data_IF_294123140812
#
_entry.id   IF_294123140812
#
_cell.length_a   1.000
_cell.length_b   1.000
_cell.length_c   1.000
_cell.angle_alpha   90.00
_cell.angle_beta   90.00
_cell.angle_gamma   90.00
#
_symmetry.space_group_name_H-M   'P 1'
#
loop_
_entity.id
_entity.type
_entity.pdbx_description
1 polymer ?
#
# COMPACT_ATOMS: atom_id res chain seq x y z
N UNK A 1 26.64 -41.23 5.69
CA UNK A 1 26.63 -41.04 4.08
C UNK A 1 25.64 -40.61 3.20
N UNK A 2 26.21 -39.10 2.98
CA UNK A 2 25.40 -38.72 2.36
C UNK A 2 23.66 -37.87 2.08
N UNK A 3 23.06 -36.88 2.74
CA UNK A 3 23.65 -35.36 1.89
C UNK A 3 22.45 -35.24 0.73
N UNK A 4 21.70 -34.37 1.20
CA UNK A 4 21.45 -33.34 0.06
C UNK A 4 20.80 -33.10 -1.06
N UNK A 5 19.66 -33.08 -1.09
CA UNK A 5 18.72 -32.21 -2.70
C UNK A 5 17.50 -31.64 -1.73
N UNK A 6 17.57 -30.66 -1.12
CA UNK A 6 17.65 -29.43 -1.53
C UNK A 6 16.31 -28.67 -2.29
N UNK A 7 15.73 -27.72 -1.56
CA UNK A 7 15.30 -26.55 -1.93
C UNK A 7 13.83 -26.34 -2.94
N UNK A 8 12.99 -25.76 -3.28
CA UNK A 8 12.24 -25.11 -4.10
C UNK A 8 11.46 -26.22 -4.99
N UNK A 9 9.74 -26.09 -4.43
CA UNK A 9 8.91 -25.67 -5.28
C UNK A 9 7.77 -25.03 -5.40
N UNK A 10 8.21 -23.43 -4.78
CA UNK A 10 6.94 -22.69 -5.45
C UNK A 10 5.37 -22.75 -4.47
N UNK A 11 5.55 -21.81 -3.73
CA UNK A 11 4.86 -20.77 -3.42
C UNK A 11 4.74 -20.06 -4.75
N UNK A 12 3.92 -20.48 -5.62
CA UNK A 12 3.29 -19.51 -7.15
C UNK A 12 2.72 -18.32 -6.78
N UNK A 13 3.97 -17.42 -6.89
CA UNK A 13 3.61 -15.86 -6.61
C UNK A 13 2.33 -15.42 -7.11
N UNK A 14 0.95 -15.45 -6.77
CA UNK A 14 -0.30 -14.48 -7.48
C UNK A 14 0.18 -13.61 -8.13
N UNK A 15 0.47 -14.04 -9.55
CA UNK A 15 0.55 -12.64 -10.58
C UNK A 15 -0.68 -11.76 -10.56
N UNK A 16 -0.57 -10.71 -9.69
CA UNK A 16 -1.75 -9.81 -9.46
C UNK A 16 -1.57 -9.07 -10.68
N UNK A 17 -2.75 -8.90 -11.66
CA UNK A 17 -2.47 -7.83 -12.70
C UNK A 17 -3.16 -7.28 -12.40
N UNK A 18 -2.47 -6.07 -11.83
CA UNK A 18 -2.70 -4.70 -11.47
C UNK A 18 -3.88 -3.64 -12.87
N UNK A 19 -3.59 -4.35 -14.46
CA UNK A 19 -4.46 -3.79 -15.21
C UNK A 19 -6.44 -4.33 -14.81
N UNK A 20 -6.43 -5.41 -14.02
CA UNK A 20 -7.78 -5.99 -13.13
C UNK A 20 -8.01 -5.39 -12.51
N UNK A 21 -6.87 -4.89 -11.34
CA UNK A 21 -7.34 -3.82 -10.54
C UNK A 21 -7.79 -1.94 -10.21
N UNK A 22 -7.00 -1.95 -11.46
CA UNK A 22 -7.14 -0.71 -11.72
C UNK A 22 -8.20 -0.32 -12.88
N UNK A 23 -9.13 0.45 -12.67
CA UNK A 23 -10.23 0.99 -13.81
C UNK A 23 -9.55 1.69 -14.86
N UNK A 24 -9.69 1.82 -16.29
CA UNK A 24 -8.74 2.39 -17.36
C UNK A 24 -8.97 3.91 -16.75
N UNK A 25 -10.14 4.64 -16.72
CA UNK A 25 -10.32 6.05 -16.51
C UNK A 25 -9.18 6.33 -15.64
N UNK A 26 -8.78 5.66 -14.62
CA UNK A 26 -7.65 5.76 -13.75
C UNK A 26 -5.87 5.95 -13.94
N UNK A 27 -5.82 5.12 -15.91
CA UNK A 27 -4.70 5.28 -15.96
C UNK A 27 -4.03 6.15 -16.26
N UNK A 28 -4.20 7.58 -16.29
CA UNK A 28 -3.14 8.44 -16.34
C UNK A 28 -3.15 8.86 -14.77
N UNK A 29 -3.61 8.32 -13.51
CA UNK A 29 -3.20 8.43 -12.19
C UNK A 29 -1.95 7.58 -11.90
N UNK A 30 -2.04 6.30 -12.34
CA UNK A 30 -1.64 5.25 -12.07
C UNK A 30 -0.23 5.27 -12.78
N UNK A 31 -0.56 6.15 -14.44
CA UNK A 31 0.97 6.03 -14.98
C UNK A 31 1.85 7.26 -15.04
N UNK A 32 1.33 8.38 -14.05
CA UNK A 32 2.09 9.53 -13.83
C UNK A 32 3.24 9.76 -12.90
N UNK A 33 4.32 10.22 -13.31
CA UNK A 33 5.68 10.48 -12.99
C UNK A 33 5.46 11.63 -11.94
N UNK A 34 4.50 12.55 -11.98
CA UNK A 34 4.00 13.92 -11.32
C UNK A 34 4.40 13.86 -10.22
N UNK A 35 4.99 14.71 -9.42
CA UNK A 35 5.52 14.43 -8.09
C UNK A 35 4.10 15.08 -6.88
N UNK A 36 3.49 15.53 -7.83
CA UNK A 36 1.94 16.19 -7.07
C UNK A 36 0.49 15.54 -8.11
N UNK A 37 -0.05 14.88 -7.20
CA UNK A 37 -1.25 14.46 -8.08
C UNK A 37 -2.43 14.81 -7.34
N UNK A 38 -3.30 15.49 -8.04
CA UNK A 38 -4.73 15.80 -7.36
C UNK A 38 -5.62 15.20 -8.13
N UNK A 39 -6.39 14.14 -7.33
CA UNK A 39 -7.24 13.01 -7.64
C UNK A 39 -8.84 14.00 -7.95
N UNK A 40 -9.12 15.10 -8.74
CA UNK A 40 -10.83 15.53 -8.28
C UNK A 40 -11.51 14.45 -8.64
N UNK A 41 -13.02 14.46 -8.15
CA UNK A 41 -13.94 13.66 -8.82
C UNK A 41 -15.05 13.37 -7.89
N UNK A 42 -16.12 12.90 -8.96
CA UNK A 42 -17.71 12.90 -7.48
C UNK A 42 -17.54 11.21 -6.73
N UNK A 43 -18.39 11.02 -5.97
CA UNK A 43 -19.17 10.04 -5.62
C UNK A 43 -19.06 8.68 -6.50
N UNK A 44 -18.26 7.66 -5.66
CA UNK A 44 -18.45 6.38 -6.43
C UNK A 44 -17.09 6.62 -7.56
N UNK A 45 -16.51 7.38 -7.72
CA UNK A 45 -15.28 7.24 -9.16
C UNK A 45 -14.07 6.14 -8.53
N UNK A 46 -14.20 5.52 -7.54
CA UNK A 46 -12.62 4.53 -7.41
C UNK A 46 -11.09 5.02 -6.65
N UNK A 47 -11.22 6.48 -6.60
CA UNK A 47 -10.26 7.15 -6.34
C UNK A 47 -9.22 6.56 -5.05
N UNK A 48 -10.10 6.48 -4.41
CA UNK A 48 -9.80 6.05 -3.61
C UNK A 48 -8.56 4.65 -3.21
N UNK A 49 -9.44 3.72 -3.75
CA UNK A 49 -8.47 2.49 -4.12
C UNK A 49 -7.77 2.29 -4.77
N UNK A 50 -7.99 3.28 -5.89
CA UNK A 50 -6.49 3.66 -6.69
C UNK A 50 -5.36 4.31 -6.25
N UNK A 51 -5.44 5.04 -5.05
CA UNK A 51 -4.63 5.47 -4.60
C UNK A 51 -3.75 4.43 -4.17
N UNK A 52 -4.47 3.69 -2.80
CA UNK A 52 -4.63 2.95 -1.82
C UNK A 52 -3.51 2.11 -2.40
N UNK A 53 -3.97 1.52 -3.70
CA UNK A 53 -3.29 0.17 -4.64
C UNK A 53 -2.06 0.91 -5.16
N UNK A 54 -1.60 2.32 -5.55
CA UNK A 54 -0.67 2.99 -6.21
C UNK A 54 0.16 2.84 -4.91
N UNK A 55 -0.14 3.73 -3.77
CA UNK A 55 1.25 3.88 -2.67
C UNK A 55 1.80 2.27 -2.55
N UNK A 56 0.65 0.93 -2.34
CA UNK A 56 1.20 0.22 -1.60
C UNK A 56 2.44 -0.59 -2.65
N UNK A 57 1.45 -0.38 -4.19
CA UNK A 57 2.68 -1.45 -5.19
C UNK A 57 3.91 -0.49 -5.06
N UNK A 58 4.05 1.10 -5.33
CA UNK A 58 5.28 2.43 -5.03
C UNK A 58 6.00 1.42 -3.61
N UNK A 59 5.26 1.30 -2.38
CA UNK A 59 6.28 0.76 -1.45
C UNK A 59 6.72 -0.24 -1.97
N UNK A 60 5.83 -1.17 -2.15
CA UNK A 60 6.46 -3.28 -2.66
C UNK A 60 7.44 -2.91 -3.78
N UNK A 61 7.56 -1.91 -4.54
CA UNK A 61 8.83 -1.87 -5.44
C UNK A 61 10.19 -1.19 -4.35
N UNK A 62 10.01 -0.63 -3.82
CA UNK A 62 11.32 -0.05 -2.94
C UNK A 62 11.63 -1.14 -1.96
N UNK A 63 10.45 -1.86 -1.00
CA UNK A 63 10.92 -2.91 -0.55
C UNK A 63 11.55 -3.95 -1.29
N UNK A 64 10.79 -4.91 -2.59
CA UNK A 64 11.85 -5.50 -3.64
C UNK A 64 13.29 -5.20 -3.72
N UNK A 65 13.78 -3.62 -3.40
CA UNK A 65 14.94 -3.43 -3.75
C UNK A 65 15.93 -3.44 -2.38
N UNK A 66 15.50 -3.79 -1.59
CA UNK A 66 15.71 -3.35 0.11
C UNK A 66 16.04 -2.49 0.53
N UNK A 67 15.08 -1.22 -0.16
CA UNK A 67 15.12 -0.04 0.41
C UNK A 67 14.20 0.39 1.20
N UNK A 68 14.30 1.81 2.13
CA UNK A 68 13.40 1.78 3.12
C UNK A 68 12.29 2.86 2.54
N UNK A 69 11.57 2.65 2.40
CA UNK A 69 9.76 3.89 1.69
C UNK A 69 9.02 4.00 3.10
N UNK A 70 8.94 5.67 3.87
CA UNK A 70 8.11 5.75 4.16
C UNK A 70 6.69 6.88 3.74
N UNK A 71 5.48 6.20 4.20
CA UNK A 71 4.59 7.06 3.51
C UNK A 71 3.40 8.14 4.83
N UNK A 72 3.52 8.99 4.48
CA UNK A 72 2.73 9.80 5.21
C UNK A 72 1.28 9.71 5.15
N UNK A 73 0.75 9.76 5.90
CA UNK A 73 -1.46 9.80 5.20
C UNK A 73 -1.61 10.68 6.36
N UNK A 74 -1.91 11.80 5.62
CA UNK A 74 -2.65 13.26 6.14
C UNK A 74 -3.97 13.23 6.10
N UNK A 75 -4.95 13.47 7.07
CA UNK A 75 -6.21 14.04 7.31
C UNK A 75 -6.84 14.81 8.21
N UNK A 76 -7.60 15.87 7.72
CA UNK A 76 -8.23 16.84 8.87
C UNK A 76 -9.15 16.48 9.99
N UNK A 77 -9.30 15.45 9.85
CA UNK A 77 -10.85 14.60 11.09
C UNK A 77 -10.00 13.44 11.81
N UNK A 78 -9.81 13.21 12.72
CA UNK A 78 -9.33 12.48 13.54
C UNK A 78 -10.58 10.83 14.13
N UNK A 79 -11.37 11.47 13.92
CA UNK A 79 -12.42 10.61 13.83
C UNK A 79 -12.67 9.31 13.34
N UNK A 80 -12.30 9.68 11.85
CA UNK A 80 -12.87 8.52 10.26
C UNK A 80 -10.92 8.50 9.91
N UNK A 81 -9.95 8.73 10.48
CA UNK A 81 -8.82 8.47 9.93
C UNK A 81 -8.57 6.92 9.51
N UNK A 82 -8.70 5.87 10.97
CA UNK A 82 -8.64 4.82 11.01
C UNK A 82 -9.44 4.07 10.53
N UNK A 83 -11.02 4.33 10.30
CA UNK A 83 -11.83 3.81 9.54
C UNK A 83 -12.00 4.26 7.94
N UNK A 84 -11.23 5.15 8.09
CA UNK A 84 -11.06 5.64 6.11
C UNK A 84 -9.89 4.78 5.65
N UNK A 85 -8.65 5.79 6.00
CA UNK A 85 -7.44 5.87 5.07
C UNK A 85 -6.89 4.21 5.97
N UNK A 86 -6.43 4.08 7.03
CA UNK A 86 -5.87 2.73 7.70
C UNK A 86 -6.77 1.85 6.71
N UNK A 87 -7.75 1.52 7.19
CA UNK A 87 -8.51 0.38 6.68
C UNK A 87 -8.17 0.37 4.94
N UNK A 88 -8.52 1.58 3.96
CA UNK A 88 -7.70 1.36 2.82
C UNK A 88 -6.77 0.75 2.58
N UNK A 89 -5.62 1.52 2.89
CA UNK A 89 -4.35 0.81 2.86
C UNK A 89 -4.16 -0.62 3.35
N UNK A 90 -4.64 -0.79 4.44
CA UNK A 90 -4.50 -2.34 4.76
C UNK A 90 -5.89 -3.27 3.76
N UNK A 91 -6.83 -3.17 3.52
CA UNK A 91 -7.34 -3.47 2.08
C UNK A 91 -6.60 -3.89 1.04
N UNK A 92 -5.71 -2.49 0.74
CA UNK A 92 -4.92 -2.69 -0.55
C UNK A 92 -3.56 -3.73 -0.61
N UNK A 93 -3.27 -3.79 0.96
CA UNK A 93 -1.98 -4.99 1.41
C UNK A 93 -2.23 -6.19 0.99
N UNK A 94 -3.66 -6.36 1.23
CA UNK A 94 -4.64 -7.55 1.39
C UNK A 94 -4.94 -8.00 -0.02
N UNK A 95 -5.08 -7.20 -0.89
CA UNK A 95 -5.33 -7.01 -2.06
C UNK A 95 -4.16 -7.34 -2.62
N UNK A 96 -3.18 -6.88 -2.85
CA UNK A 96 -1.13 -7.25 -3.19
C UNK A 96 -1.01 -8.42 -2.18
N UNK A 97 -1.44 -9.50 -1.44
CA UNK A 97 -1.32 -10.83 -1.32
C UNK A 97 0.16 -10.73 -0.15
N UNK A 98 0.24 -9.53 0.08
CA UNK A 98 1.67 -8.90 0.93
C UNK A 98 1.54 -9.06 2.73
N UNK A 99 -0.18 -9.33 3.05
CA UNK A 99 -0.60 -9.43 4.26
C UNK A 99 0.34 -9.22 5.33
N UNK A 100 0.69 -10.93 5.01
CA UNK A 100 2.11 -11.32 6.58
C UNK A 100 3.21 -10.51 6.60
N UNK A 101 3.20 -9.72 5.27
CA UNK A 101 4.66 -8.99 5.37
C UNK A 101 4.89 -7.59 6.34
N UNK A 102 3.65 -7.48 6.52
CA UNK A 102 3.08 -6.16 7.51
C UNK A 102 2.53 -6.17 8.82
N UNK A 103 2.62 -5.60 9.72
CA UNK A 103 2.61 -5.46 11.50
C UNK A 103 1.51 -4.26 11.18
N UNK A 104 0.61 -4.64 11.77
CA UNK A 104 -0.47 -3.17 11.64
C UNK A 104 -0.74 -2.83 13.60
N UNK A 105 -0.67 -2.00 13.81
CA UNK A 105 -0.76 -0.95 14.96
C UNK A 105 -1.67 -0.26 15.28
N UNK A 106 -2.39 0.07 16.22
CA UNK A 106 -3.58 1.05 16.70
C UNK A 106 -2.86 1.91 17.05
N UNK A 107 -1.80 1.88 17.72
CA UNK A 107 -1.01 2.70 18.74
C UNK A 107 0.19 2.92 18.78
N UNK A 108 0.93 4.04 18.50
CA UNK A 108 0.42 4.89 17.20
C UNK A 108 -0.16 4.70 15.78
N UNK A 109 -1.23 5.01 15.55
CA UNK A 109 -1.34 4.47 13.68
C UNK A 109 -0.28 4.51 13.07
N UNK A 110 -0.08 2.95 12.78
CA UNK A 110 0.94 2.50 11.51
C UNK A 110 0.82 1.00 10.94
N UNK A 111 1.24 1.19 10.22
CA UNK A 111 1.82 0.04 9.30
C UNK A 111 3.15 -0.47 8.85
N UNK A 112 3.61 -1.25 9.70
CA UNK A 112 5.38 -1.31 9.21
C UNK A 112 5.85 -2.75 8.48
N UNK A 113 6.30 -2.51 7.46
CA UNK A 113 6.61 -3.91 6.94
C UNK A 113 7.59 -4.57 7.83
N UNK A 114 7.83 -6.03 8.21
CA UNK A 114 8.68 -6.73 8.76
C UNK A 114 10.28 -6.30 8.51
N UNK A 115 10.43 -6.75 7.70
CA UNK A 115 12.11 -6.78 6.88
C UNK A 115 12.61 -5.46 7.02
N UNK A 116 12.12 -4.48 5.87
CA UNK A 116 12.70 -3.40 5.67
C UNK A 116 12.80 -2.44 6.45
N UNK A 117 11.76 -2.79 7.46
CA UNK A 117 11.17 -1.34 8.36
C UNK A 117 9.91 0.00 7.94
N UNK A 118 10.10 -0.01 5.86
CA UNK A 118 8.90 0.66 5.39
C UNK A 118 7.81 0.73 5.77
N UNK A 119 7.26 2.19 6.49
CA UNK A 119 6.14 2.26 7.33
C UNK A 119 5.12 3.01 6.83
N UNK A 120 4.09 3.16 6.76
CA UNK A 120 2.33 3.87 6.50
C UNK A 120 2.32 4.24 7.75
N UNK A 121 2.25 6.19 8.28
CA UNK A 121 2.28 7.21 9.42
C UNK A 121 0.74 7.17 8.98
N UNK A 122 -0.03 7.28 9.83
CA UNK A 122 -1.14 7.99 9.56
C UNK A 122 -1.54 9.19 10.77
N UNK A 123 -1.51 10.19 10.42
CA UNK A 123 -1.51 11.36 10.85
C UNK A 123 -2.60 12.63 11.13
N UNK A 124 -3.05 12.82 12.13
CA UNK A 124 -3.88 13.78 11.86
C UNK A 124 -3.50 15.27 11.77
N UNK A 125 -4.42 16.16 10.66
CA UNK A 125 -3.31 17.51 10.50
C UNK A 125 -4.17 18.65 11.40
N UNK A 126 -3.52 19.12 12.68
CA UNK A 126 -4.07 20.37 13.64
C UNK A 126 -3.27 21.13 12.65
N UNK A 127 -4.46 22.25 12.40
CA UNK A 127 -4.81 23.56 11.53
C UNK A 127 -5.08 24.48 12.68
N UNK A 128 -4.45 25.59 13.35
CA UNK A 128 -4.62 26.05 14.09
C UNK A 128 -5.10 27.55 13.97
#
# INVERSE_FOLDING_TARGET
>A
MNSIVIDDLKKKGKVIRTSELVNPHFKKLWNTDCPYVIARGGRGSFKSSTISLKLVTMMKKYIMHDQTANVICLRNAANYLRDSVYQQISWAINMLDVYSEFKFYSSPLRITHKRTGSTFYFMVLMIH
#
